data_IF_249246559482
#
_entry.id   IF_249246559482
#
_cell.length_a   1.000
_cell.length_b   1.000
_cell.length_c   1.000
_cell.angle_alpha   90.00
_cell.angle_beta   90.00
_cell.angle_gamma   90.00
#
_symmetry.space_group_name_H-M   'P 1'
#
loop_
_entity.id
_entity.type
_entity.pdbx_description
1 polymer ?
#
# COMPACT_ATOMS: atom_id res chain seq x y z
N UNK A 1 27.92 53.93 31.68
CA UNK A 1 26.83 54.23 33.00
C UNK A 1 26.68 52.53 32.54
N UNK A 2 26.52 51.34 32.93
CA UNK A 2 27.60 50.86 33.95
C UNK A 2 27.54 49.32 33.43
N UNK A 3 28.61 49.00 33.47
CA UNK A 3 29.67 47.55 34.07
C UNK A 3 29.46 47.39 35.38
N UNK A 4 29.49 45.91 35.33
CA UNK A 4 29.99 44.89 36.67
C UNK A 4 29.28 43.98 36.12
N UNK A 5 29.45 42.93 36.92
CA UNK A 5 30.98 42.30 36.92
C UNK A 5 30.96 40.80 37.09
N UNK A 6 32.12 40.19 36.43
CA UNK A 6 31.79 38.56 36.62
C UNK A 6 32.33 38.08 38.00
N UNK A 7 31.41 36.81 38.55
CA UNK A 7 32.72 36.22 39.24
C UNK A 7 32.61 34.38 39.40
N UNK A 8 33.63 34.02 39.38
CA UNK A 8 33.47 32.50 39.21
C UNK A 8 34.35 31.61 40.09
N UNK A 9 33.60 30.78 40.75
CA UNK A 9 34.22 30.20 42.12
C UNK A 9 34.73 28.84 41.34
N UNK A 10 35.46 28.51 41.66
CA UNK A 10 36.15 27.29 41.27
C UNK A 10 37.13 26.60 42.65
N UNK A 11 36.70 25.39 43.10
CA UNK A 11 37.42 25.25 44.75
C UNK A 11 37.58 23.40 44.40
N UNK A 12 38.78 22.70 44.12
CA UNK A 12 38.97 21.20 44.49
C UNK A 12 37.91 20.23 45.13
N UNK A 13 38.31 19.20 44.49
CA UNK A 13 37.57 17.71 45.37
C UNK A 13 38.04 17.17 46.37
N UNK A 14 37.66 15.89 46.37
CA UNK A 14 37.96 14.84 47.48
C UNK A 14 37.51 13.78 47.04
N UNK A 15 37.95 12.52 46.29
CA UNK A 15 37.43 11.28 46.34
C UNK A 15 37.57 10.23 48.11
N UNK A 16 36.40 9.79 48.28
CA UNK A 16 36.51 8.86 48.87
C UNK A 16 35.26 7.65 48.71
N UNK A 17 36.23 6.09 48.40
CA UNK A 17 35.48 5.27 47.79
C UNK A 17 34.71 4.51 48.95
N UNK A 18 33.87 3.30 48.72
CA UNK A 18 33.12 2.55 49.40
C UNK A 18 31.97 2.80 50.17
N UNK A 19 31.20 2.30 50.41
CA UNK A 19 30.54 0.88 50.43
C UNK A 19 29.54 0.45 50.02
N UNK A 20 28.93 -0.79 49.61
CA UNK A 20 27.54 -1.76 49.50
C UNK A 20 26.27 -1.53 50.65
N UNK A 21 26.12 -1.25 50.89
CA UNK A 21 24.89 -2.07 52.01
C UNK A 21 23.12 -1.55 51.54
N UNK A 22 22.15 -2.42 51.11
CA UNK A 22 21.00 -2.69 50.27
C UNK A 22 20.13 -2.50 51.78
N UNK A 23 18.84 -1.81 51.03
CA UNK A 23 17.79 -2.47 51.36
C UNK A 23 16.69 -1.24 50.63
N UNK A 24 15.40 -1.26 50.67
CA UNK A 24 14.49 -1.26 50.23
C UNK A 24 13.65 0.05 50.50
N UNK A 25 13.15 1.38 49.54
CA UNK A 25 12.57 1.76 49.63
C UNK A 25 11.58 2.50 48.11
N UNK A 26 10.62 1.86 48.06
CA UNK A 26 9.84 2.54 47.04
C UNK A 26 9.60 4.12 46.70
N UNK A 27 9.93 4.30 45.70
CA UNK A 27 9.73 5.84 44.94
C UNK A 27 9.41 5.38 43.81
N UNK A 28 8.14 5.72 43.38
CA UNK A 28 7.45 5.91 42.01
C UNK A 28 7.87 6.68 40.99
N UNK A 29 9.04 6.16 39.99
CA UNK A 29 9.62 6.97 39.01
C UNK A 29 8.04 7.51 38.27
N UNK A 30 7.88 8.55 38.09
CA UNK A 30 6.83 9.33 37.43
C UNK A 30 7.44 8.93 36.05
N UNK A 31 7.30 7.82 34.89
CA UNK A 31 7.08 8.34 33.65
C UNK A 31 5.41 8.93 33.00
N UNK A 32 5.92 10.09 32.97
CA UNK A 32 4.77 10.80 32.18
C UNK A 32 4.75 10.18 30.62
N UNK A 33 3.65 10.01 30.27
CA UNK A 33 3.39 9.59 28.71
C UNK A 33 3.85 8.73 27.65
N UNK A 34 4.04 7.73 28.17
CA UNK A 34 4.31 6.77 26.65
C UNK A 34 2.53 6.75 26.06
N UNK A 35 2.31 7.28 25.10
CA UNK A 35 1.25 7.46 23.87
C UNK A 35 1.12 6.22 23.69
N UNK A 36 -0.22 5.75 23.84
CA UNK A 36 -0.62 4.13 23.66
C UNK A 36 -0.73 4.34 22.45
N UNK A 37 -0.06 4.11 21.28
CA UNK A 37 -0.17 3.78 20.04
C UNK A 37 -1.42 2.34 20.25
N UNK A 38 -2.85 3.00 19.94
CA UNK A 38 -3.51 1.87 20.31
C UNK A 38 -3.10 0.72 18.96
N UNK A 39 -3.56 -0.35 19.30
CA UNK A 39 -3.32 -1.89 18.71
C UNK A 39 -4.67 -2.23 18.13
N UNK A 40 -5.14 -0.87 17.44
CA UNK A 40 -6.48 -1.06 16.54
C UNK A 40 -5.68 -1.70 15.17
N UNK A 41 -6.14 -2.67 15.00
CA UNK A 41 -6.18 -3.53 14.04
C UNK A 41 -7.49 -4.18 13.34
N UNK A 42 -7.11 -4.67 11.69
CA UNK A 42 -8.75 -5.04 10.98
C UNK A 42 -8.54 -6.80 11.71
N UNK A 43 -9.75 -7.02 12.20
CA UNK A 43 -10.24 -8.57 12.18
C UNK A 43 -9.87 -9.30 10.88
N UNK A 44 -9.94 -10.76 11.28
CA UNK A 44 -10.11 -11.14 10.03
C UNK A 44 -11.48 -11.56 9.15
N UNK A 45 -12.60 -11.23 10.07
CA UNK A 45 -13.70 -11.22 9.57
C UNK A 45 -14.36 -9.80 8.79
N UNK A 46 -13.54 -9.26 9.53
CA UNK A 46 -13.76 -7.71 8.29
C UNK A 46 -12.97 -7.74 7.16
N UNK A 47 -11.89 -8.23 6.92
CA UNK A 47 -10.99 -8.65 6.19
C UNK A 47 -11.59 -9.57 5.04
N UNK A 48 -12.20 -10.84 5.40
CA UNK A 48 -12.60 -11.72 4.44
C UNK A 48 -14.18 -10.95 4.07
N UNK A 49 -14.46 -9.85 4.51
CA UNK A 49 -16.00 -9.36 4.39
C UNK A 49 -15.72 -8.60 3.32
N UNK A 50 -14.65 -7.88 2.69
CA UNK A 50 -14.26 -6.21 2.09
C UNK A 50 -13.92 -7.23 0.41
N UNK A 51 -14.63 -6.26 -0.27
CA UNK A 51 -14.57 -6.81 -1.50
C UNK A 51 -13.76 -5.74 -2.35
N UNK A 52 -13.79 -5.36 -3.26
CA UNK A 52 -12.87 -4.50 -4.35
C UNK A 52 -13.64 -3.53 -4.39
N UNK A 53 -15.01 -3.37 -4.16
CA UNK A 53 -16.08 -2.08 -4.21
C UNK A 53 -15.83 -1.47 -3.01
N UNK A 54 -15.74 -2.13 -2.04
CA UNK A 54 -15.41 -1.28 -0.56
C UNK A 54 -13.89 -0.68 -0.61
N UNK A 55 -13.11 -1.41 -0.78
CA UNK A 55 -11.54 -1.02 -1.28
C UNK A 55 -11.48 0.56 -2.21
N UNK A 56 -12.45 0.20 -2.72
CA UNK A 56 -12.82 1.63 -3.92
C UNK A 56 -13.46 2.63 -3.44
N UNK A 57 -14.04 2.15 -2.39
CA UNK A 57 -15.27 3.23 -1.78
C UNK A 57 -14.40 3.66 -0.38
N UNK A 58 -13.75 3.10 0.40
CA UNK A 58 -12.95 3.78 1.34
C UNK A 58 -11.77 5.07 0.63
N UNK A 59 -11.43 4.40 -0.60
CA UNK A 59 -10.31 4.84 -1.34
C UNK A 59 -11.35 6.58 -1.71
N UNK A 60 -12.23 6.39 -1.98
CA UNK A 60 -13.41 7.69 -3.10
C UNK A 60 -13.08 8.29 -1.40
N UNK A 61 -13.82 7.70 0.27
CA UNK A 61 -13.75 8.93 0.70
C UNK A 61 -12.68 9.40 1.40
N UNK A 62 -11.54 8.75 1.63
CA UNK A 62 -10.48 8.88 2.25
C UNK A 62 -9.63 10.11 1.32
N UNK A 63 -9.51 9.65 -0.10
CA UNK A 63 -8.69 10.69 -0.98
C UNK A 63 -9.61 11.73 -1.07
N UNK A 64 -11.08 12.04 -0.80
CA UNK A 64 -11.96 13.52 -1.01
C UNK A 64 -11.12 14.87 0.11
N UNK A 65 -10.91 13.83 1.55
CA UNK A 65 -10.49 14.68 2.67
C UNK A 65 -9.64 15.15 2.60
N UNK A 66 -9.39 16.53 2.55
CA UNK A 66 -7.84 17.00 2.68
C UNK A 66 -7.28 16.97 3.87
N UNK A 67 -7.70 16.50 5.13
CA UNK A 67 -6.79 16.71 6.30
C UNK A 67 -6.28 14.68 6.31
N UNK A 68 -7.31 14.10 5.37
CA UNK A 68 -6.67 12.42 5.58
C UNK A 68 -5.34 12.73 4.59
N UNK A 69 -5.20 13.78 3.97
CA UNK A 69 -3.81 13.72 3.00
C UNK A 69 -2.67 14.06 3.46
N UNK A 70 -3.01 14.89 4.46
CA UNK A 70 -1.78 15.29 5.40
C UNK A 70 -1.29 14.97 6.52
N UNK A 71 -1.70 13.55 6.88
CA UNK A 71 -1.82 12.49 8.05
C UNK A 71 -0.54 11.75 7.39
N UNK A 72 0.15 11.72 8.84
CA UNK A 72 1.50 10.45 8.70
C UNK A 72 0.40 9.17 8.13
N UNK A 73 1.19 8.17 7.42
CA UNK A 73 0.95 6.56 7.30
C UNK A 73 0.12 5.97 8.18
N UNK A 74 0.71 6.00 9.42
CA UNK A 74 0.62 5.40 10.62
C UNK A 74 -1.47 5.82 10.84
N UNK A 75 -1.11 7.22 10.94
CA UNK A 75 -2.82 7.82 11.39
C UNK A 75 -3.39 7.78 10.28
N UNK A 76 -2.98 7.49 9.02
CA UNK A 76 -3.76 7.17 7.57
C UNK A 76 -4.71 5.70 8.07
N UNK A 77 -3.31 4.96 8.36
CA UNK A 77 -3.50 3.69 8.69
C UNK A 77 -5.29 3.65 9.88
N UNK A 78 -4.87 4.19 10.70
CA UNK A 78 -5.82 4.35 11.73
C UNK A 78 -7.00 4.84 11.41
N UNK A 79 -7.45 5.84 10.46
CA UNK A 79 -8.25 6.59 9.72
C UNK A 79 -8.90 5.31 8.88
N UNK A 80 -7.84 4.53 8.23
CA UNK A 80 -9.19 3.61 7.54
C UNK A 80 -9.43 2.28 8.38
N UNK A 81 -8.92 2.13 9.25
CA UNK A 81 -9.39 0.78 9.89
C UNK A 81 -10.75 0.80 10.54
N UNK A 82 -10.75 2.61 11.12
CA UNK A 82 -12.54 2.74 11.96
C UNK A 82 -13.11 3.12 10.55
N UNK A 83 -12.81 3.07 9.22
CA UNK A 83 -13.66 3.30 7.76
C UNK A 83 -13.98 2.30 7.51
N UNK A 84 -13.16 1.02 7.52
CA UNK A 84 -13.03 -0.45 6.91
C UNK A 84 -14.42 -0.45 8.28
N UNK A 85 -14.23 -0.78 9.38
CA UNK A 85 -15.53 -1.02 10.46
C UNK A 85 -16.27 -0.37 10.13
N UNK A 86 -16.72 1.02 9.91
CA UNK A 86 -17.92 1.33 9.30
C UNK A 86 -18.47 1.29 8.45
N UNK A 87 -17.67 0.19 7.49
CA UNK A 87 -18.48 0.26 5.94
C UNK A 87 -18.64 -1.41 6.13
N UNK A 88 -18.47 -2.19 6.97
CA UNK A 88 -18.66 -3.65 7.60
C UNK A 88 -19.58 -3.51 8.42
N UNK A 89 -19.94 -2.72 9.22
CA UNK A 89 -21.22 -2.50 9.85
C UNK A 89 -22.11 -1.86 9.08
N UNK A 90 -22.32 -1.13 8.24
CA UNK A 90 -23.34 -0.38 7.45
C UNK A 90 -23.74 -1.93 6.89
N UNK A 91 -22.96 -2.75 6.10
CA UNK A 91 -23.12 -4.12 5.21
C UNK A 91 -23.93 -4.72 6.44
N UNK A 92 -23.14 -5.23 7.37
CA UNK A 92 -23.87 -6.03 8.48
C UNK A 92 -25.27 -5.61 8.84
N UNK A 93 -25.60 -4.61 8.98
CA UNK A 93 -27.04 -4.28 9.38
C UNK A 93 -27.59 -4.44 8.12
N UNK A 94 -27.60 -4.33 7.01
CA UNK A 94 -28.29 -4.76 5.71
C UNK A 94 -28.35 -6.10 5.32
N UNK A 95 -27.60 -7.26 5.73
CA UNK A 95 -27.69 -8.71 5.65
C UNK A 95 -28.73 -9.20 6.96
N UNK A 96 -30.39 -9.13 6.55
CA UNK A 96 -31.41 -10.19 6.52
C UNK A 96 -31.17 -10.63 4.68
N UNK A 97 -30.36 -9.76 4.23
CA UNK A 97 -31.00 -10.55 2.24
C UNK A 97 -29.20 -10.72 2.00
N UNK A 98 -29.31 -12.08 1.49
CA UNK A 98 -28.47 -13.07 1.03
C UNK A 98 -28.02 -13.14 -0.33
N UNK A 99 -26.57 -13.60 -0.39
CA UNK A 99 -26.44 -13.90 -1.50
C UNK A 99 -26.16 -12.66 -2.94
N UNK A 100 -24.35 -12.92 -2.77
CA UNK A 100 -24.18 -12.54 -4.67
C UNK A 100 -22.52 -12.86 -4.41
N UNK A 101 -22.54 -13.98 -4.59
CA UNK A 101 -20.94 -14.52 -5.33
C UNK A 101 -20.23 -13.45 -6.15
N UNK A 102 -18.98 -13.03 -5.97
CA UNK A 102 -18.45 -12.39 -7.00
C UNK A 102 -16.87 -12.92 -7.24
N UNK A 103 -16.18 -12.90 -8.49
CA UNK A 103 -15.75 -14.07 -9.32
C UNK A 103 -14.35 -13.44 -9.08
N UNK A 104 -13.97 -12.78 -7.82
CA UNK A 104 -12.68 -12.22 -7.10
C UNK A 104 -12.26 -12.32 -5.53
N UNK A 105 -13.14 -14.01 -5.32
CA UNK A 105 -13.15 -14.10 -3.57
C UNK A 105 -11.83 -14.11 -3.43
N UNK A 106 -11.09 -13.46 -2.67
CA UNK A 106 -10.54 -13.99 -1.36
C UNK A 106 -8.91 -13.41 -2.17
N UNK A 107 -8.27 -12.38 -1.22
CA UNK A 107 -6.89 -11.94 -1.06
C UNK A 107 -6.25 -13.31 -0.38
N UNK A 108 -4.94 -13.34 -0.88
CA UNK A 108 -4.37 -14.48 -0.67
C UNK A 108 -4.14 -14.20 0.78
N UNK A 109 -3.08 -15.36 1.27
CA UNK A 109 -2.58 -14.76 2.82
C UNK A 109 -1.28 -14.21 2.96
N UNK A 110 -0.55 -13.84 1.77
CA UNK A 110 0.49 -12.49 2.44
C UNK A 110 -0.75 -11.23 1.55
N UNK A 111 -0.99 -11.21 0.85
CA UNK A 111 -2.28 -10.29 0.70
C UNK A 111 -2.90 -9.63 1.57
N UNK A 112 -3.74 -10.42 2.99
CA UNK A 112 -4.34 -10.21 4.06
C UNK A 112 -3.19 -9.59 5.16
N UNK A 113 -2.53 -10.13 5.42
CA UNK A 113 -1.21 -9.36 5.71
C UNK A 113 -0.64 -7.88 5.24
N UNK A 114 -0.67 -7.57 4.42
CA UNK A 114 -0.72 -6.14 3.90
C UNK A 114 -1.93 -5.49 4.45
N UNK A 115 -2.78 -6.15 4.36
CA UNK A 115 -4.17 -5.37 4.80
C UNK A 115 -3.82 -5.07 6.05
N UNK A 116 -4.06 -5.96 6.77
CA UNK A 116 -4.09 -5.69 8.59
C UNK A 116 -2.57 -4.82 8.69
N UNK A 117 -1.18 -4.49 7.67
CA UNK A 117 -0.28 -3.88 7.95
C UNK A 117 -0.39 -2.55 7.66
N UNK A 118 -1.20 -2.44 6.63
CA UNK A 118 -1.39 -1.02 5.78
C UNK A 118 -2.21 -1.02 4.94
N UNK A 119 -3.39 -0.83 5.72
CA UNK A 119 -4.87 -0.75 5.15
C UNK A 119 -5.30 0.75 4.35
N UNK A 120 -4.71 1.79 4.27
CA UNK A 120 -4.52 2.66 3.91
C UNK A 120 -3.70 2.63 2.58
N UNK A 121 -3.00 2.00 1.78
CA UNK A 121 -2.28 1.09 1.04
C UNK A 121 -2.98 0.05 0.54
N UNK A 122 -3.91 -0.54 1.26
CA UNK A 122 -4.43 -1.08 0.60
C UNK A 122 -6.09 -1.02 -0.05
N UNK A 123 -6.61 0.30 0.44
CA UNK A 123 -7.80 1.25 -0.78
C UNK A 123 -6.71 1.63 -1.66
N UNK A 124 -5.81 1.90 -2.00
CA UNK A 124 -5.05 2.61 -3.14
C UNK A 124 -4.41 1.35 -3.66
N UNK A 125 -4.21 0.47 -3.53
CA UNK A 125 -3.55 -1.02 -4.28
C UNK A 125 -4.95 -1.41 -5.15
N UNK A 126 -5.80 -1.52 -4.34
CA UNK A 126 -7.50 -2.43 -4.75
C UNK A 126 -8.30 -1.30 -5.70
N UNK A 127 -7.99 0.26 -5.32
CA UNK A 127 -8.51 0.87 -6.35
C UNK A 127 -7.84 0.85 -7.69
N UNK A 128 -6.35 1.28 -7.56
CA UNK A 128 -5.44 0.73 -9.15
C UNK A 128 -5.69 -0.34 -9.91
N UNK A 129 -6.15 -1.46 -9.22
CA UNK A 129 -6.22 -2.96 -9.78
C UNK A 129 -7.91 -2.76 -10.40
N UNK A 130 -8.93 -2.58 -9.35
CA UNK A 130 -10.31 -1.72 -10.16
C UNK A 130 -10.28 -1.15 -11.81
N UNK A 131 -9.42 -0.10 -11.42
CA UNK A 131 -8.80 0.99 -12.81
C UNK A 131 -8.32 0.07 -13.72
N UNK A 132 -7.33 -0.47 -13.42
CA UNK A 132 -6.79 -1.32 -14.83
C UNK A 132 -7.48 -2.45 -15.10
N UNK A 133 -8.43 -2.94 -14.55
CA UNK A 133 -9.08 -4.26 -14.95
C UNK A 133 -10.26 -3.69 -16.07
N UNK A 134 -11.02 -2.28 -15.44
CA UNK A 134 -11.91 -1.70 -16.16
C UNK A 134 -11.17 -0.90 -17.75
N UNK A 135 -10.24 -0.58 -17.53
CA UNK A 135 -9.47 -0.17 -18.75
C UNK A 135 -9.25 -1.45 -19.67
N UNK A 136 -8.95 -2.66 -19.18
CA UNK A 136 -7.90 -3.63 -19.91
C UNK A 136 -9.15 -4.18 -20.94
N UNK A 137 -10.65 -3.99 -20.01
CA UNK A 137 -11.57 -4.76 -20.61
C UNK A 137 -12.40 -3.75 -21.96
N UNK A 138 -12.12 -2.51 -21.55
CA UNK A 138 -12.30 -1.25 -22.41
C UNK A 138 -11.69 -1.31 -23.91
N UNK A 139 -10.45 -2.12 -23.64
CA UNK A 139 -9.28 -1.51 -24.46
C UNK A 139 -9.40 -2.67 -25.09
N UNK A 140 -9.13 -4.36 -25.24
CA UNK A 140 -8.40 -5.04 -25.33
C UNK A 140 -9.92 -6.18 -25.56
N UNK A 141 -10.49 -7.14 -26.90
CA UNK A 141 -11.36 -7.89 -26.48
C UNK A 141 -10.95 -9.19 -26.37
N UNK A 142 -9.20 -9.57 -26.58
CA UNK A 142 -8.72 -10.81 -26.04
C UNK A 142 -7.61 -11.06 -25.42
N UNK A 143 -7.00 -12.08 -25.05
CA UNK A 143 -5.51 -12.03 -24.55
C UNK A 143 -5.76 -11.19 -22.76
N UNK A 144 -7.04 -10.81 -22.31
CA UNK A 144 -7.21 -11.44 -20.73
C UNK A 144 -6.34 -11.65 -20.08
N UNK A 145 -5.96 -13.03 -20.42
CA UNK A 145 -5.07 -13.72 -19.94
C UNK A 145 -4.12 -14.00 -20.60
N UNK A 146 -2.90 -14.13 -20.17
CA UNK A 146 -1.45 -14.59 -20.74
C UNK A 146 -0.71 -13.64 -22.08
N UNK A 147 -2.22 -12.74 -22.41
CA UNK A 147 -1.98 -12.26 -23.78
C UNK A 147 -1.36 -10.56 -23.57
N UNK A 148 -1.67 -9.76 -24.62
CA UNK A 148 -1.51 -8.07 -24.62
C UNK A 148 -1.96 -7.69 -23.47
N UNK A 149 -3.39 -7.90 -23.65
CA UNK A 149 -4.83 -7.44 -22.29
C UNK A 149 -3.94 -7.67 -21.27
N UNK A 150 -3.91 -8.36 -20.86
CA UNK A 150 -3.37 -8.98 -19.59
C UNK A 150 -1.93 -8.03 -19.30
N UNK A 151 -1.03 -8.16 -20.08
CA UNK A 151 0.47 -7.67 -20.06
C UNK A 151 0.26 -6.05 -19.90
N UNK A 152 -1.27 -5.61 -20.10
CA UNK A 152 -1.33 -4.25 -20.00
C UNK A 152 -1.91 -3.71 -18.97
N UNK A 153 -2.90 -4.76 -18.61
CA UNK A 153 -3.61 -4.89 -17.28
C UNK A 153 -2.18 -4.72 -16.16
N UNK A 154 -0.87 -5.63 -15.94
CA UNK A 154 -0.13 -5.78 -14.81
C UNK A 154 0.63 -4.26 -15.08
N UNK A 155 1.32 -3.92 -15.91
CA UNK A 155 2.07 -2.31 -16.45
C UNK A 155 1.12 -1.46 -16.21
N UNK A 156 -0.08 -1.17 -16.40
CA UNK A 156 -0.80 -0.13 -16.23
C UNK A 156 -1.30 0.15 -14.63
N UNK A 157 -1.88 -1.59 -13.97
CA UNK A 157 -2.24 -1.75 -12.18
C UNK A 157 -0.65 -0.92 -11.64
N UNK A 158 0.29 -1.60 -11.91
CA UNK A 158 1.68 -1.01 -11.17
C UNK A 158 2.17 0.16 -11.66
N UNK A 159 1.80 0.90 -12.28
CA UNK A 159 2.07 2.28 -13.06
C UNK A 159 0.94 2.94 -11.99
N UNK A 160 -0.38 2.69 -11.79
CA UNK A 160 -1.32 3.57 -11.45
C UNK A 160 -1.01 3.50 -9.44
N UNK A 161 -0.55 1.93 -9.24
CA UNK A 161 -0.57 1.79 -7.88
C UNK A 161 0.72 2.46 -7.16
N UNK A 162 2.03 2.18 -8.02
CA UNK A 162 3.24 3.28 -7.79
C UNK A 162 2.89 4.69 -7.47
N UNK A 163 2.48 5.23 -8.11
CA UNK A 163 1.80 6.81 -8.31
C UNK A 163 0.88 6.90 -6.70
N UNK A 164 -0.39 6.01 -6.60
CA UNK A 164 -1.07 6.48 -5.54
C UNK A 164 -0.37 5.97 -4.06
N UNK A 165 0.91 5.60 -3.78
CA UNK A 165 1.59 5.02 -3.07
C UNK A 165 2.71 5.62 -3.04
N UNK A 166 3.01 7.01 -3.87
CA UNK A 166 4.04 7.73 -3.76
C UNK A 166 3.65 9.18 -2.40
N UNK A 167 2.34 9.18 -1.90
CA UNK A 167 1.88 9.76 -1.26
C UNK A 167 1.24 11.46 -1.92
N UNK A 168 0.76 11.89 -1.64
CA UNK A 168 -0.09 13.08 -1.79
C UNK A 168 1.29 14.70 -1.83
N UNK A 169 0.46 15.45 -2.86
CA UNK A 169 1.25 16.84 -2.48
C UNK A 169 2.91 16.76 -2.85
N UNK A 170 2.82 17.42 -1.38
CA UNK A 170 4.66 17.72 -1.33
C UNK A 170 5.37 16.36 -0.73
N UNK A 171 4.96 15.57 -0.39
CA UNK A 171 4.63 13.86 0.16
C UNK A 171 5.33 13.11 -1.09
N UNK A 172 4.74 13.28 -2.19
CA UNK A 172 5.19 12.46 -3.19
C UNK A 172 6.74 12.17 -3.28
N UNK A 173 6.83 10.77 -3.42
CA UNK A 173 8.13 10.38 -3.36
C UNK A 173 7.70 8.86 -4.55
N UNK A 174 8.11 9.10 -6.13
CA UNK A 174 8.12 7.87 -6.83
C UNK A 174 9.16 6.86 -6.11
N UNK A 175 9.84 6.87 -5.37
CA UNK A 175 10.93 5.53 -5.20
C UNK A 175 9.99 5.02 -3.85
N UNK A 176 9.91 5.95 -3.00
CA UNK A 176 8.58 4.94 -1.65
C UNK A 176 7.54 4.21 -2.70
N UNK A 177 6.82 5.03 -3.94
CA UNK A 177 6.17 4.23 -4.21
C UNK A 177 6.43 3.20 -4.57
N UNK A 178 7.46 2.93 -5.64
CA UNK A 178 7.79 1.87 -6.55
C UNK A 178 8.14 0.92 -5.71
N UNK A 179 8.51 0.62 -4.33
CA UNK A 179 8.85 0.01 -2.98
C UNK A 179 7.71 -0.50 -2.50
N UNK A 180 6.68 -0.25 -1.96
CA UNK A 180 5.14 0.01 -2.08
C UNK A 180 4.45 -1.16 -2.78
N UNK A 181 4.37 -0.56 -4.22
CA UNK A 181 3.99 -1.58 -5.25
C UNK A 181 4.16 -2.13 -5.50
N UNK A 182 5.89 -2.33 -5.45
CA UNK A 182 6.48 -3.76 -5.50
C UNK A 182 6.22 -4.93 -4.35
N UNK A 183 6.47 -4.36 -2.50
CA UNK A 183 5.68 -5.57 -2.11
C UNK A 183 4.24 -5.93 -2.34
N UNK A 184 3.32 -5.04 -2.68
CA UNK A 184 1.98 -5.69 -2.88
C UNK A 184 1.82 -6.68 -4.37
N UNK A 185 2.49 -5.98 -5.15
CA UNK A 185 2.37 -6.69 -6.58
C UNK A 185 3.13 -8.22 -6.41
N UNK A 186 4.36 -8.34 -5.43
CA UNK A 186 5.00 -9.77 -5.60
C UNK A 186 4.06 -10.33 -4.58
N UNK A 187 3.38 -10.28 -3.27
CA UNK A 187 2.63 -10.98 -2.61
C UNK A 187 0.97 -10.83 -3.14
N UNK A 188 1.23 -10.52 -4.60
CA UNK A 188 -0.60 -11.09 -5.51
C UNK A 188 0.41 -12.03 -6.35
N UNK A 189 1.93 -12.09 -6.59
CA UNK A 189 1.75 -13.51 -7.44
C UNK A 189 2.33 -14.71 -6.36
N UNK A 190 2.13 -14.49 -5.36
CA UNK A 190 2.43 -15.24 -3.89
C UNK A 190 1.17 -16.73 -3.96
N UNK A 191 0.65 -16.86 -5.38
CA UNK A 191 -0.36 -17.62 -5.35
C UNK A 191 0.35 -18.93 -6.12
N UNK A 192 -0.01 -20.02 -4.49
CA UNK A 192 0.69 -21.14 -4.58
C UNK A 192 -0.01 -22.33 -5.99
N UNK A 193 -0.93 -21.97 -6.90
CA UNK A 193 -1.15 -22.82 -8.43
C UNK A 193 -0.71 -21.92 -9.23
N UNK A 194 -0.32 -20.76 -9.49
CA UNK A 194 0.24 -19.90 -10.39
C UNK A 194 1.56 -20.88 -11.51
N UNK A 195 1.32 -21.20 -12.45
CA UNK A 195 2.53 -21.47 -13.43
C UNK A 195 3.35 -20.54 -13.33
N UNK A 196 4.52 -20.99 -13.59
CA UNK A 196 6.01 -20.32 -13.00
C UNK A 196 5.75 -19.84 -14.57
N UNK A 197 5.96 -19.99 -16.07
CA UNK A 197 5.80 -18.55 -16.66
C UNK A 197 4.84 -17.65 -16.66
N UNK A 198 3.65 -18.17 -16.06
CA UNK A 198 2.57 -16.87 -15.48
C UNK A 198 3.39 -15.89 -14.88
N UNK A 199 3.78 -16.27 -13.86
CA UNK A 199 4.48 -15.77 -12.66
C UNK A 199 5.04 -14.71 -13.32
N UNK A 200 6.62 -15.29 -14.13
CA UNK A 200 7.25 -14.82 -14.76
C UNK A 200 7.11 -13.22 -15.45
N UNK A 201 6.05 -13.73 -16.51
CA UNK A 201 5.46 -12.90 -17.40
C UNK A 201 4.71 -11.87 -16.14
N UNK A 202 4.08 -11.65 -15.33
CA UNK A 202 3.18 -10.90 -14.71
C UNK A 202 4.56 -10.21 -13.57
N UNK A 203 5.38 -10.92 -12.88
CA UNK A 203 6.69 -10.46 -12.26
C UNK A 203 7.31 -9.14 -13.30
N UNK A 204 7.50 -9.47 -14.51
CA UNK A 204 8.05 -8.83 -15.53
C UNK A 204 7.37 -7.67 -15.90
N UNK A 205 6.28 -7.52 -15.76
CA UNK A 205 5.23 -6.77 -16.29
C UNK A 205 5.01 -5.95 -15.15
N UNK A 206 4.48 -6.23 -13.94
CA UNK A 206 4.46 -5.49 -12.79
C UNK A 206 5.81 -4.59 -12.85
N UNK A 207 7.08 -4.86 -12.75
CA UNK A 207 8.12 -4.50 -13.27
C UNK A 207 8.63 -2.94 -14.20
N UNK A 208 7.93 -3.27 -15.21
CA UNK A 208 7.44 -2.25 -16.35
C UNK A 208 6.42 -1.20 -15.50
N UNK A 209 5.95 -1.34 -15.54
CA UNK A 209 5.08 -0.85 -14.88
C UNK A 209 5.32 0.02 -13.97
N UNK A 210 6.04 -0.73 -12.51
CA UNK A 210 6.72 0.58 -11.67
C UNK A 210 7.72 1.48 -12.29
N UNK A 211 8.48 1.17 -13.67
CA UNK A 211 9.74 1.71 -13.78
C UNK A 211 8.70 3.10 -14.73
N UNK A 212 7.59 2.86 -15.00
CA UNK A 212 7.16 4.41 -15.77
C UNK A 212 7.48 5.89 -14.80
N UNK A 213 7.08 5.50 -13.52
CA UNK A 213 6.69 6.55 -12.85
C UNK A 213 8.21 7.20 -12.60
N UNK A 214 8.50 8.61 -12.90
CA UNK A 214 9.69 9.09 -12.36
C UNK A 214 9.09 10.56 -11.97
N UNK A 215 7.80 10.77 -12.18
CA UNK A 215 6.94 12.03 -11.48
C UNK A 215 5.65 11.56 -11.41
N UNK A 216 4.93 12.61 -10.46
CA UNK A 216 3.13 12.39 -10.63
C UNK A 216 3.11 12.89 -12.35
N UNK A 217 2.03 11.49 -12.43
CA UNK A 217 1.62 11.43 -13.93
C UNK A 217 -0.42 11.35 -13.52
N UNK A 218 -0.98 12.04 -14.47
CA UNK A 218 -2.76 11.54 -14.89
C UNK A 218 -2.78 9.92 -14.73
N UNK A 219 -3.88 9.59 -14.82
CA UNK A 219 -4.17 8.01 -15.06
C UNK A 219 -4.38 8.03 -16.42
N UNK A 220 -5.00 8.90 -17.52
CA UNK A 220 -4.74 9.06 -18.40
C UNK A 220 -3.24 9.05 -19.08
N UNK A 221 -2.36 9.29 -18.45
CA UNK A 221 -1.17 9.80 -19.19
C UNK A 221 -0.31 7.86 -18.71
N UNK A 222 -0.79 7.84 -17.73
CA UNK A 222 -0.09 6.43 -17.16
C UNK A 222 -0.67 5.25 -18.65
N UNK A 223 -1.88 5.14 -18.74
CA UNK A 223 -2.42 4.54 -19.59
C UNK A 223 -1.57 4.54 -20.76
N UNK A 224 -1.69 5.68 -21.70
CA UNK A 224 -0.87 5.80 -22.63
C UNK A 224 0.57 5.59 -22.93
N UNK A 225 1.04 5.55 -21.60
CA UNK A 225 2.70 4.93 -21.62
C UNK A 225 2.28 3.19 -21.19
N UNK A 226 1.51 3.06 -20.44
CA UNK A 226 1.78 1.19 -20.69
C UNK A 226 1.24 0.48 -22.01
N UNK A 227 -0.11 1.23 -22.62
CA UNK A 227 -0.07 0.79 -23.84
C UNK A 227 0.99 1.14 -24.97
N UNK A 228 1.61 2.02 -24.45
CA UNK A 228 2.90 2.38 -25.87
C UNK A 228 4.23 1.46 -25.18
N UNK A 229 3.90 0.55 -24.12
CA UNK A 229 5.56 -0.16 -23.46
C UNK A 229 4.82 -1.45 -24.32
N UNK A 230 3.33 -1.99 -24.26
CA UNK A 230 2.85 -3.35 -24.45
C UNK A 230 2.79 -3.40 -26.18
N UNK A 231 2.68 -2.28 -26.84
CA UNK A 231 2.48 -2.27 -28.76
C UNK A 231 4.50 -2.07 -28.83
N UNK A 232 4.97 -1.22 -28.24
CA UNK A 232 6.15 -1.63 -28.46
C UNK A 232 7.30 -3.02 -27.87
N UNK A 233 6.43 -3.98 -27.59
CA UNK A 233 7.12 -5.15 -27.43
C UNK A 233 7.83 -4.95 -26.40
N UNK A 234 7.90 -4.19 -25.38
CA UNK A 234 8.56 -3.61 -23.84
C UNK A 234 7.83 -4.79 -23.07
N UNK A 235 6.77 -5.28 -23.13
CA UNK A 235 6.20 -6.13 -22.25
C UNK A 235 6.17 -7.64 -22.28
N UNK A 236 5.72 -9.16 -21.47
CA UNK A 236 5.69 -9.98 -21.95
C UNK A 236 4.14 -10.32 -22.13
N UNK A 237 4.00 -11.54 -22.58
CA UNK A 237 2.87 -12.74 -22.93
C UNK A 237 3.45 -13.68 -23.25
N UNK A 238 2.20 -14.76 -22.98
CA UNK A 238 2.65 -16.24 -23.12
C UNK A 238 1.91 -16.36 -24.34
N UNK A 239 2.90 -17.43 -25.37
CA UNK A 239 2.52 -18.53 -26.54
C UNK A 239 2.83 -19.38 -26.63
N UNK A 240 2.26 -20.19 -27.00
CA UNK A 240 2.66 -21.73 -26.96
C UNK A 240 3.57 -22.13 -25.82
N UNK A 241 3.07 -21.94 -24.26
CA UNK A 241 3.82 -22.10 -23.00
C UNK A 241 4.60 -21.13 -22.88
N UNK A 242 5.54 -20.26 -23.90
CA UNK A 242 7.01 -19.37 -23.59
C UNK A 242 6.52 -18.20 -23.55
N UNK A 243 7.09 -17.63 -22.54
CA UNK A 243 7.03 -16.21 -22.54
C UNK A 243 7.41 -15.53 -23.72
N UNK A 244 7.04 -14.92 -24.31
CA UNK A 244 7.56 -14.22 -25.47
C UNK A 244 7.05 -12.43 -25.14
N UNK A 245 7.55 -11.70 -26.09
CA UNK A 245 7.41 -10.47 -26.38
C UNK A 245 6.14 -10.14 -26.66
N UNK A 246 5.28 -8.76 -25.69
CA UNK A 246 4.47 -8.29 -26.13
C UNK A 246 4.19 -7.63 -28.07
N UNK A 247 2.79 -7.44 -28.70
CA UNK A 247 3.01 -6.86 -29.92
C UNK A 247 1.68 -6.05 -29.82
N UNK A 248 1.44 -5.02 -30.80
CA UNK A 248 0.51 -4.01 -31.17
C UNK A 248 -0.84 -4.46 -31.33
N UNK A 249 -1.05 -6.15 -31.46
CA UNK A 249 -2.10 -6.60 -31.37
C UNK A 249 -3.95 -6.40 -29.83
N UNK A 250 -4.57 -6.13 -30.29
CA UNK A 250 -5.58 -5.78 -29.20
C UNK A 250 -7.14 -6.39 -30.00
#
# INVERSE_FOLDING_TARGET
>A
MKKIFLTLVLFFGISVSSSIHAYADEIATDESGAEQISNESLSDEVIDSLTIDDFVKAYEISSSDEAFKDLSEDDQNLYMIKLYNDIYEAKSYRVTARYLPSAYENLNSAEKKLVKSYPAQAAQVYTASSLATKRTNALYKNGLHNGNGDAFRHTYWNSEMTTMLAGYGSSFNPSNGKTNAKRWADAHEENKNQPANEKQMDLFNNNVGRSIVNKKYSSKDLEKKALAKVDAGSCRRIVNNKVVATTKAR
#
